data_IF_827055286221
#
_entry.id   IF_827055286221
#
_cell.length_a   1.000
_cell.length_b   1.000
_cell.length_c   1.000
_cell.angle_alpha   90.00
_cell.angle_beta   90.00
_cell.angle_gamma   90.00
#
_symmetry.space_group_name_H-M   'P 1'
#
loop_
_entity.id
_entity.type
_entity.pdbx_description
1 polymer ?
#
# COMPACT_ATOMS: atom_id res chain seq x y z
N UNK A 1 -30.97 57.28 15.70
CA UNK A 1 -30.38 55.94 16.57
C UNK A 1 -28.62 56.23 17.39
N UNK A 2 -28.31 56.15 18.51
CA UNK A 2 -27.76 56.75 19.33
C UNK A 2 -26.71 56.31 19.06
N UNK A 3 -25.19 56.77 18.85
CA UNK A 3 -23.57 55.78 18.74
C UNK A 3 -23.53 54.37 19.37
N UNK A 4 -23.85 54.66 20.84
CA UNK A 4 -23.88 53.28 21.54
C UNK A 4 -24.58 52.33 21.05
N UNK A 5 -25.69 52.02 20.22
CA UNK A 5 -25.67 50.96 19.84
C UNK A 5 -24.85 50.10 18.61
N UNK A 6 -24.21 50.84 17.93
CA UNK A 6 -22.95 50.94 17.19
C UNK A 6 -22.02 50.17 17.46
N UNK A 7 -21.60 50.60 19.11
CA UNK A 7 -20.16 50.14 19.81
C UNK A 7 -20.70 48.86 20.12
N UNK A 8 -22.09 48.71 20.33
CA UNK A 8 -22.33 47.37 20.80
C UNK A 8 -22.29 46.11 19.99
N UNK A 9 -22.60 46.69 19.13
CA UNK A 9 -22.77 45.11 17.78
C UNK A 9 -21.57 45.25 17.13
N UNK A 10 -20.12 46.22 17.39
CA UNK A 10 -18.95 45.76 16.76
C UNK A 10 -18.59 44.71 17.85
N UNK A 11 -18.72 44.93 19.05
CA UNK A 11 -17.85 44.18 20.30
C UNK A 11 -18.29 43.18 20.30
N UNK A 12 -19.58 42.66 20.28
CA UNK A 12 -20.15 41.40 19.36
C UNK A 12 -19.84 40.56 18.79
N UNK A 13 -19.74 41.36 17.55
CA UNK A 13 -19.20 40.90 15.97
C UNK A 13 -17.61 40.33 16.36
N UNK A 14 -16.57 41.29 17.14
CA UNK A 14 -15.15 40.92 17.39
C UNK A 14 -15.47 39.59 18.58
N UNK A 15 -16.22 39.65 19.17
CA UNK A 15 -16.72 38.40 20.61
C UNK A 15 -16.48 37.23 19.23
N UNK A 16 -17.40 37.29 18.88
CA UNK A 16 -17.44 35.49 17.41
C UNK A 16 -16.78 35.50 16.78
N UNK A 17 -15.86 36.46 16.22
CA UNK A 17 -14.90 36.40 15.44
C UNK A 17 -13.65 35.66 16.02
N UNK A 18 -13.71 36.41 17.64
CA UNK A 18 -12.28 35.87 18.34
C UNK A 18 -12.92 34.30 19.01
N UNK A 19 -14.00 33.62 19.38
CA UNK A 19 -14.59 32.68 19.40
C UNK A 19 -14.27 32.09 18.12
N UNK A 20 -14.42 31.77 16.98
CA UNK A 20 -14.38 31.30 16.11
C UNK A 20 -12.55 30.98 15.49
N UNK A 21 -11.79 31.69 16.02
CA UNK A 21 -10.50 31.65 15.38
C UNK A 21 -9.93 30.98 16.82
N UNK A 22 -10.33 30.73 18.21
CA UNK A 22 -9.99 30.12 19.23
C UNK A 22 -10.44 28.70 19.05
N UNK A 23 -11.57 28.43 18.27
CA UNK A 23 -11.87 26.77 17.72
C UNK A 23 -10.82 26.19 17.02
N UNK A 24 -10.49 27.29 16.15
CA UNK A 24 -9.30 27.08 15.17
C UNK A 24 -7.82 26.52 16.06
N UNK A 25 -7.55 27.19 16.70
CA UNK A 25 -6.59 27.50 17.49
C UNK A 25 -6.56 26.15 18.43
N UNK A 26 -7.82 25.05 19.03
CA UNK A 26 -7.95 23.74 19.60
C UNK A 26 -7.68 23.30 18.46
N UNK A 27 -7.92 23.08 17.02
CA UNK A 27 -8.12 21.89 16.36
C UNK A 27 -6.21 21.74 16.04
N UNK A 28 -5.43 23.02 15.93
CA UNK A 28 -4.11 23.51 15.55
C UNK A 28 -3.61 22.51 16.42
N UNK A 29 -3.83 22.42 17.94
CA UNK A 29 -3.20 22.44 18.92
C UNK A 29 -3.43 20.64 18.97
N UNK A 30 -4.40 20.57 19.15
CA UNK A 30 -4.49 18.45 18.69
C UNK A 30 -3.88 18.30 17.98
N UNK A 31 -3.83 18.71 16.35
CA UNK A 31 -2.82 18.34 14.89
C UNK A 31 -1.29 18.37 15.71
N UNK A 32 -0.98 19.18 16.44
CA UNK A 32 0.52 19.23 16.92
C UNK A 32 0.24 18.16 18.10
N UNK A 33 -0.32 17.64 18.74
CA UNK A 33 0.11 16.87 19.99
C UNK A 33 -0.12 15.65 18.57
N UNK A 34 -0.51 15.09 17.61
CA UNK A 34 -0.65 13.86 16.75
C UNK A 34 0.71 13.94 16.33
N UNK A 35 1.37 15.17 15.76
CA UNK A 35 3.04 15.29 15.00
C UNK A 35 3.98 14.99 16.48
N UNK A 36 3.67 15.35 17.80
CA UNK A 36 4.51 14.39 18.70
C UNK A 36 4.47 12.83 18.77
N UNK A 37 3.49 12.00 18.67
CA UNK A 37 3.14 11.09 18.66
C UNK A 37 3.66 10.36 17.70
N UNK A 38 3.19 10.83 16.33
CA UNK A 38 3.95 10.17 15.03
C UNK A 38 5.25 10.68 15.14
N UNK A 39 6.25 11.59 15.63
CA UNK A 39 7.71 11.57 15.63
C UNK A 39 8.27 10.75 15.89
N UNK A 40 7.74 10.52 17.38
CA UNK A 40 8.21 9.05 18.45
C UNK A 40 7.98 7.83 17.75
N UNK A 41 7.14 7.66 16.82
CA UNK A 41 7.10 6.32 16.04
C UNK A 41 7.67 5.67 15.31
N UNK A 42 8.86 7.14 14.28
CA UNK A 42 9.35 6.57 13.15
C UNK A 42 10.76 5.78 13.77
N UNK A 43 11.38 5.38 14.84
CA UNK A 43 12.25 4.48 15.14
C UNK A 43 11.71 2.73 14.48
N UNK A 44 10.81 2.64 13.65
CA UNK A 44 10.68 0.94 13.19
C UNK A 44 11.28 0.87 12.41
N UNK A 45 12.17 -0.09 11.85
CA UNK A 45 13.51 0.01 10.79
C UNK A 45 11.95 -0.47 10.18
N UNK A 46 12.16 0.68 9.38
CA UNK A 46 10.72 -0.22 7.42
C UNK A 46 9.28 0.87 7.45
N UNK A 47 9.08 1.86 8.67
CA UNK A 47 8.17 2.86 8.23
C UNK A 47 8.02 3.34 7.21
N UNK A 48 7.11 4.03 6.57
CA UNK A 48 6.97 5.36 6.03
C UNK A 48 7.84 6.52 6.62
N UNK A 49 8.66 7.13 5.78
CA UNK A 49 9.11 8.98 6.31
C UNK A 49 7.75 9.90 6.61
N UNK A 50 8.23 10.80 7.72
CA UNK A 50 7.31 11.72 7.75
C UNK A 50 7.13 12.47 6.40
N UNK A 51 8.28 12.47 5.62
CA UNK A 51 7.95 13.13 4.27
C UNK A 51 7.26 12.22 3.50
N UNK A 52 7.03 11.03 3.52
CA UNK A 52 5.93 10.49 2.64
C UNK A 52 4.24 10.44 3.29
N UNK A 53 4.40 10.74 4.32
CA UNK A 53 2.82 11.61 5.24
C UNK A 53 2.82 12.60 4.40
N UNK A 54 3.62 13.47 4.86
CA UNK A 54 3.18 14.60 3.92
C UNK A 54 2.81 14.84 2.37
N UNK A 55 3.71 14.07 2.09
CA UNK A 55 3.01 13.91 0.68
C UNK A 55 1.89 13.25 0.12
N UNK A 56 1.33 12.58 1.11
CA UNK A 56 0.49 11.50 0.81
C UNK A 56 -1.01 11.54 1.35
N UNK A 57 -1.04 12.73 2.61
CA UNK A 57 -1.79 13.04 3.26
C UNK A 57 -2.29 14.56 2.32
N UNK A 58 -4.01 13.84 2.29
CA UNK A 58 -4.44 14.70 1.42
C UNK A 58 -4.24 16.13 1.75
N UNK A 59 -4.17 17.15 1.57
CA UNK A 59 -3.58 18.53 1.77
C UNK A 59 -5.75 18.98 1.24
N UNK A 60 -6.36 18.85 2.76
CA UNK A 60 -7.28 19.54 2.98
C UNK A 60 -7.29 21.06 3.06
N UNK A 61 -6.42 21.93 2.65
CA UNK A 61 -6.21 22.89 2.37
C UNK A 61 -7.82 23.49 2.21
N UNK A 62 -9.10 23.58 2.54
CA UNK A 62 -10.38 23.85 1.94
C UNK A 62 -9.95 25.31 1.22
N UNK A 63 -9.14 25.19 0.31
CA UNK A 63 -9.24 26.60 -0.68
C UNK A 63 -10.29 26.79 -1.34
N UNK A 64 -11.37 27.41 -0.73
CA UNK A 64 -12.25 27.76 -1.44
C UNK A 64 -11.09 28.46 -2.83
N UNK A 65 -12.40 27.96 -3.87
CA UNK A 65 -11.69 27.43 -5.87
C UNK A 65 -11.61 29.16 -5.49
N UNK A 66 -10.55 29.89 -6.58
CA UNK A 66 -10.46 31.01 -6.82
C UNK A 66 -11.81 31.29 -7.70
N UNK A 67 -12.91 30.55 -8.00
CA UNK A 67 -14.40 30.77 -8.72
C UNK A 67 -15.14 31.16 -8.24
N UNK A 68 -15.15 30.41 -6.40
CA UNK A 68 -15.78 30.93 -5.88
C UNK A 68 -15.73 31.89 -5.32
N UNK A 69 -14.39 32.84 -4.80
CA UNK A 69 -13.83 33.39 -4.68
C UNK A 69 -13.88 34.46 -5.06
N UNK A 70 -14.18 34.30 -6.36
CA UNK A 70 -14.43 35.85 -7.46
C UNK A 70 -16.00 35.70 -7.53
N UNK A 71 -16.94 34.88 -7.30
CA UNK A 71 -18.40 34.94 -7.32
C UNK A 71 -18.84 35.41 -6.25
N UNK A 72 -18.13 35.49 -4.83
CA UNK A 72 -18.28 36.09 -3.46
C UNK A 72 -17.93 37.70 -3.58
N UNK A 73 -16.98 38.09 -4.35
CA UNK A 73 -16.65 39.37 -4.86
C UNK A 73 -17.59 40.17 -5.85
N UNK A 74 -17.52 39.34 -7.00
CA UNK A 74 -18.69 39.81 -7.81
C UNK A 74 -20.10 40.41 -6.69
N UNK A 75 -20.75 39.29 -5.92
CA UNK A 75 -21.86 39.57 -5.38
C UNK A 75 -21.80 40.84 -4.42
N UNK A 76 -20.75 40.52 -3.82
CA UNK A 76 -20.24 41.70 -2.92
C UNK A 76 -20.36 42.98 -3.29
N UNK A 77 -19.84 42.87 -4.48
CA UNK A 77 -19.42 44.43 -4.97
C UNK A 77 -20.95 44.88 -5.78
N UNK A 78 -21.40 44.00 -6.50
CA UNK A 78 -22.75 44.47 -6.87
C UNK A 78 -23.91 44.47 -5.74
N UNK A 79 -23.91 44.45 -4.58
CA UNK A 79 -24.16 45.03 -3.49
C UNK A 79 -24.41 46.07 -2.74
N UNK A 80 -22.74 46.28 -2.87
CA UNK A 80 -22.57 47.37 -2.50
C UNK A 80 -23.04 48.62 -3.51
N UNK A 81 -22.67 48.09 -5.08
CA UNK A 81 -23.34 49.01 -5.99
C UNK A 81 -24.53 49.57 -5.89
N UNK A 82 -25.43 48.68 -5.73
CA UNK A 82 -26.71 48.95 -5.31
C UNK A 82 -27.06 49.59 -4.10
N UNK A 83 -26.28 49.34 -2.76
CA UNK A 83 -26.23 50.01 -1.87
C UNK A 83 -25.63 51.58 -2.11
N UNK A 84 -25.16 51.32 -2.84
CA UNK A 84 -24.40 53.15 -2.95
C UNK A 84 -25.76 53.93 -4.08
N UNK A 85 -25.85 53.27 -5.46
CA UNK A 85 -26.93 53.59 -5.70
C UNK A 85 -28.72 53.80 -5.30
N UNK A 86 -28.26 53.03 -4.65
CA UNK A 86 -29.60 53.30 -3.36
C UNK A 86 -29.98 54.19 -2.68
N UNK A 87 -28.34 55.02 -2.15
CA UNK A 87 -28.30 56.31 -1.07
C UNK A 87 -28.04 57.28 -2.23
N UNK A 88 -27.90 57.43 -3.20
CA UNK A 88 -27.84 58.54 -4.39
C UNK A 88 -29.61 58.96 -4.58
N UNK A 89 -30.16 57.73 -4.69
CA UNK A 89 -31.69 58.09 -5.59
C UNK A 89 -32.50 58.59 -3.69
N UNK A 90 -32.50 59.98 -3.75
CA UNK A 90 -33.26 61.14 -2.93
C UNK A 90 -34.85 60.77 -2.83
N UNK A 91 -35.18 60.05 -4.09
CA UNK A 91 -36.82 60.09 -4.59
C UNK A 91 -37.50 58.56 -4.74
N UNK A 92 -37.18 57.84 -4.00
CA UNK A 92 -37.64 56.74 -4.42
C UNK A 92 -38.68 56.13 -3.07
N UNK A 93 -39.92 55.57 -3.64
CA UNK A 93 -41.16 55.71 -2.66
C UNK A 93 -40.40 54.48 -1.75
N UNK A 94 -41.08 54.76 -0.15
CA UNK A 94 -40.59 54.10 0.75
C UNK A 94 -40.87 52.18 0.66
N UNK A 95 -41.49 51.99 -0.12
CA UNK A 95 -42.62 50.82 -0.28
C UNK A 95 -41.28 49.75 -0.44
N UNK A 96 -40.70 49.52 -1.79
CA UNK A 96 -39.75 49.17 -2.46
C UNK A 96 -38.42 48.86 -1.71
N UNK A 97 -37.84 49.34 -0.65
CA UNK A 97 -36.74 48.74 0.39
C UNK A 97 -37.81 47.85 0.93
N UNK A 98 -38.96 47.66 1.45
CA UNK A 98 -39.22 46.70 2.20
C UNK A 98 -39.48 45.48 1.98
N UNK A 99 -39.77 45.59 0.49
CA UNK A 99 -40.17 44.81 -0.43
C UNK A 99 -39.02 43.83 -0.66
N UNK A 100 -37.99 44.88 -1.01
CA UNK A 100 -36.50 44.57 -0.87
C UNK A 100 -35.34 43.50 -0.27
N UNK A 101 -35.58 44.19 0.90
CA UNK A 101 -35.30 43.41 2.20
C UNK A 101 -35.79 42.20 2.27
N UNK A 102 -37.13 41.99 2.68
CA UNK A 102 -37.97 41.19 2.81
C UNK A 102 -37.31 39.84 1.49
N UNK A 103 -37.27 40.34 0.34
CA UNK A 103 -36.98 39.31 -0.98
C UNK A 103 -35.24 38.65 -0.42
N UNK A 104 -34.32 39.36 0.35
CA UNK A 104 -33.05 39.20 0.67
C UNK A 104 -33.37 38.64 1.96
N UNK A 105 -33.90 38.50 2.71
CA UNK A 105 -34.65 37.60 3.81
C UNK A 105 -34.72 36.53 3.61
N UNK A 106 -35.92 36.26 2.67
CA UNK A 106 -36.37 35.18 1.59
C UNK A 106 -35.38 34.15 1.39
N UNK A 107 -34.93 34.82 0.48
CA UNK A 107 -33.50 34.40 0.13
C UNK A 107 -32.48 33.44 1.22
N UNK A 108 -32.13 34.55 1.82
CA UNK A 108 -30.64 33.78 2.96
C UNK A 108 -31.34 32.79 3.88
N UNK A 109 -33.40 32.56 3.97
CA UNK A 109 -33.55 31.44 4.29
C UNK A 109 -33.69 30.55 3.53
N UNK A 110 -33.63 30.59 2.29
CA UNK A 110 -33.69 29.50 1.14
C UNK A 110 -32.14 28.66 1.46
N UNK A 111 -31.09 29.89 1.49
CA UNK A 111 -29.98 29.10 0.95
C UNK A 111 -29.84 28.85 2.47
N UNK A 112 -29.83 28.79 3.56
CA UNK A 112 -29.65 28.23 5.02
C UNK A 112 -30.44 27.04 4.99
N UNK A 113 -31.34 26.80 4.68
CA UNK A 113 -31.94 25.49 4.12
C UNK A 113 -31.39 24.26 3.62
N UNK A 114 -30.85 25.15 2.26
CA UNK A 114 -30.00 24.07 1.36
C UNK A 114 -28.76 23.91 1.98
N UNK A 115 -27.85 24.67 2.75
CA UNK A 115 -26.71 24.62 3.64
C UNK A 115 -26.91 23.06 4.39
N UNK A 116 -27.88 23.38 5.33
CA UNK A 116 -28.36 22.38 6.65
C UNK A 116 -28.48 21.50 5.51
N UNK A 117 -29.43 21.13 4.66
CA UNK A 117 -29.86 20.16 3.64
C UNK A 117 -28.35 19.59 3.40
N UNK A 118 -27.58 20.25 2.74
CA UNK A 118 -26.39 19.78 3.01
C UNK A 118 -25.44 19.18 3.42
N UNK A 119 -25.31 19.85 5.08
CA UNK A 119 -24.42 19.65 5.77
C UNK A 119 -24.84 17.82 6.23
N UNK A 120 -26.20 17.83 6.41
CA UNK A 120 -26.92 16.55 7.00
C UNK A 120 -26.56 15.47 5.72
N UNK A 121 -26.63 16.16 4.49
CA UNK A 121 -26.12 14.58 3.42
C UNK A 121 -24.37 14.63 3.80
N UNK A 122 -23.36 15.27 4.04
CA UNK A 122 -22.68 15.16 4.37
C UNK A 122 -22.14 14.08 5.33
N UNK A 123 -22.77 14.29 6.71
CA UNK A 123 -22.52 13.83 7.66
C UNK A 123 -23.35 12.68 7.53
N UNK A 124 -24.67 12.01 6.85
CA UNK A 124 -24.89 10.40 6.62
C UNK A 124 -24.14 10.05 5.61
N UNK A 125 -23.46 10.71 4.79
CA UNK A 125 -22.11 9.83 3.64
C UNK A 125 -21.14 9.40 4.54
N UNK A 126 -20.99 10.25 5.61
CA UNK A 126 -19.74 10.05 6.23
C UNK A 126 -19.77 9.29 7.17
N UNK A 127 -21.08 9.20 7.88
CA UNK A 127 -21.27 7.91 8.43
C UNK A 127 -21.13 6.43 7.76
N UNK A 128 -21.90 6.53 6.44
CA UNK A 128 -21.73 5.67 5.96
C UNK A 128 -20.16 5.03 5.54
N UNK A 129 -19.71 6.12 5.07
CA UNK A 129 -17.92 5.88 4.99
C UNK A 129 -17.42 5.17 6.30
N UNK A 130 -17.66 5.38 7.55
CA UNK A 130 -17.15 5.34 8.77
C UNK A 130 -17.59 3.83 9.23
N UNK A 131 -18.58 3.37 8.39
CA UNK A 131 -19.43 1.98 9.15
C UNK A 131 -18.69 1.04 7.62
N UNK A 132 -18.60 1.27 6.63
CA UNK A 132 -18.16 0.51 5.22
C UNK A 132 -16.60 0.49 5.74
N UNK A 133 -16.02 1.38 5.64
CA UNK A 133 -14.43 1.16 5.94
C UNK A 133 -13.98 -0.06 6.70
N UNK A 134 -14.64 0.19 7.96
CA UNK A 134 -13.94 -1.62 8.45
C UNK A 134 -14.01 -2.80 8.14
N UNK A 135 -15.31 -2.89 7.90
CA UNK A 135 -15.93 -4.07 6.67
C UNK A 135 -15.25 -4.20 5.54
N UNK A 136 -14.86 -3.61 4.97
CA UNK A 136 -14.33 -3.46 4.01
C UNK A 136 -12.44 -3.75 4.19
N UNK A 137 -12.03 -3.29 5.20
CA UNK A 137 -10.59 -3.63 5.75
C UNK A 137 -10.16 -5.07 6.38
N UNK A 138 -11.60 -5.68 6.98
CA UNK A 138 -11.52 -6.90 7.82
C UNK A 138 -11.72 -7.71 6.50
N UNK A 139 -12.58 -7.62 5.37
CA UNK A 139 -12.98 -8.70 3.80
C UNK A 139 -11.12 -8.37 3.44
N UNK A 140 -11.22 -7.35 3.04
CA UNK A 140 -9.92 -7.55 2.60
C UNK A 140 -8.22 -8.55 3.87
N UNK A 141 -8.57 -7.70 4.92
CA UNK A 141 -7.52 -8.92 5.89
C UNK A 141 -8.12 -10.23 5.87
N UNK A 142 -8.91 -10.59 5.63
CA UNK A 142 -9.58 -12.13 5.27
C UNK A 142 -9.27 -12.46 4.37
N UNK A 143 -9.38 -11.75 3.02
CA UNK A 143 -9.17 -12.25 1.84
C UNK A 143 -7.58 -12.27 1.78
N UNK A 144 -6.82 -11.32 2.25
CA UNK A 144 -5.26 -12.03 2.67
C UNK A 144 -4.96 -12.49 3.64
N UNK A 145 -5.80 -13.20 4.70
CA UNK A 145 -5.32 -14.03 5.14
C UNK A 145 -5.37 -15.59 4.68
N UNK A 146 -7.10 -15.71 3.70
CA UNK A 146 -6.76 -16.96 2.66
C UNK A 146 -5.62 -17.00 1.53
N UNK A 147 -5.85 -15.97 0.82
CA UNK A 147 -4.71 -15.90 0.31
C UNK A 147 -3.03 -16.45 -0.46
N UNK A 148 -2.14 -16.48 0.46
CA UNK A 148 -1.06 -16.44 0.59
C UNK A 148 -0.24 -17.22 2.36
N UNK A 149 -0.60 -18.65 2.17
CA UNK A 149 0.41 -19.57 2.86
C UNK A 149 0.80 -20.01 1.71
N UNK A 150 0.40 -20.35 0.73
CA UNK A 150 1.03 -21.36 -0.57
C UNK A 150 1.26 -20.43 -0.96
N UNK A 151 0.77 -19.54 -1.91
CA UNK A 151 1.56 -18.35 -2.58
C UNK A 151 3.25 -17.90 -1.57
N UNK A 152 2.82 -17.59 -1.08
CA UNK A 152 4.08 -16.92 0.08
C UNK A 152 4.95 -18.14 0.26
N UNK A 153 4.61 -19.38 0.59
CA UNK A 153 5.74 -20.71 0.44
C UNK A 153 6.36 -20.96 -0.83
N UNK A 154 5.99 -20.48 -1.96
CA UNK A 154 5.98 -20.70 -3.36
C UNK A 154 6.94 -20.01 -3.49
N UNK A 155 6.84 -18.24 -2.99
CA UNK A 155 7.67 -17.12 -3.17
C UNK A 155 9.06 -17.66 -2.33
N UNK A 156 8.75 -17.75 -1.46
CA UNK A 156 10.05 -18.13 -0.21
C UNK A 156 10.83 -19.50 -0.67
N UNK A 157 10.26 -20.75 -1.21
CA UNK A 157 10.89 -21.58 -2.08
C UNK A 157 11.88 -21.18 -3.35
N UNK A 158 11.05 -20.00 -4.20
CA UNK A 158 11.91 -19.56 -5.16
C UNK A 158 13.08 -18.65 -4.92
N UNK A 159 12.75 -18.01 -3.46
CA UNK A 159 13.63 -16.59 -3.30
C UNK A 159 14.79 -17.81 -2.78
N UNK A 160 14.41 -18.94 -1.54
CA UNK A 160 15.70 -19.89 -1.38
C UNK A 160 16.40 -20.46 -2.09
N UNK A 161 15.62 -20.85 -3.79
CA UNK A 161 16.08 -21.22 -4.89
C UNK A 161 17.33 -20.17 -5.59
N UNK A 162 16.64 -19.17 -5.58
CA UNK A 162 17.58 -17.99 -6.54
C UNK A 162 19.20 -17.85 -5.58
N UNK A 163 18.93 -17.80 -4.21
CA UNK A 163 20.21 -17.48 -2.77
C UNK A 163 20.74 -18.57 -2.94
N UNK A 164 20.40 -19.95 -2.90
CA UNK A 164 21.53 -21.19 -3.10
C UNK A 164 22.13 -20.88 -4.81
N UNK A 165 21.22 -20.75 -5.82
CA UNK A 165 21.98 -20.41 -6.91
C UNK A 165 22.83 -19.17 -7.11
N UNK A 166 22.86 -18.17 -6.61
CA UNK A 166 23.58 -17.19 -6.42
C UNK A 166 24.87 -18.02 -5.48
N UNK A 167 24.77 -18.30 -4.59
CA UNK A 167 25.69 -18.99 -3.26
C UNK A 167 26.68 -20.35 -4.30
N UNK A 168 25.66 -21.24 -5.03
CA UNK A 168 27.07 -21.94 -5.93
C UNK A 168 27.54 -21.75 -6.98
N UNK A 169 26.67 -20.09 -7.68
CA UNK A 169 28.23 -19.68 -8.62
C UNK A 169 28.97 -18.94 -7.82
N UNK A 170 28.74 -17.93 -6.90
CA UNK A 170 29.69 -17.38 -6.45
C UNK A 170 30.83 -18.55 -5.95
N UNK A 171 30.57 -19.79 -5.21
CA UNK A 171 31.50 -21.23 -4.80
C UNK A 171 32.36 -21.62 -6.16
N UNK A 172 31.29 -21.63 -7.45
CA UNK A 172 32.42 -21.57 -8.59
C UNK A 172 33.09 -20.82 -8.89
N UNK A 173 32.80 -19.69 -8.86
CA UNK A 173 33.75 -18.69 -9.33
C UNK A 173 34.79 -18.49 -8.44
N UNK A 174 35.03 -18.75 -7.09
CA UNK A 174 35.99 -18.46 -6.02
C UNK A 174 36.92 -19.60 -6.57
N UNK A 175 36.74 -21.09 -6.54
CA UNK A 175 37.29 -22.25 -6.99
C UNK A 175 37.94 -21.96 -8.52
N UNK A 176 37.02 -21.47 -9.67
CA UNK A 176 37.81 -21.19 -10.56
C UNK A 176 38.76 -20.22 -10.53
N UNK A 177 38.93 -19.29 -9.55
CA UNK A 177 39.82 -18.15 -9.35
C UNK A 177 40.60 -18.81 -8.38
N UNK A 178 40.60 -19.72 -7.67
CA UNK A 178 41.67 -20.28 -7.45
C UNK A 178 42.78 -21.36 -7.35
N UNK A 179 41.93 -21.59 -8.91
CA UNK A 179 42.50 -22.61 -10.09
C UNK A 179 43.68 -21.63 -10.25
N UNK A 180 42.83 -20.65 -11.71
CA UNK A 180 43.91 -20.11 -12.29
C UNK A 180 45.12 -18.97 -11.18
N UNK A 181 44.94 -18.98 -9.68
CA UNK A 181 45.92 -17.99 -8.69
C UNK A 181 46.72 -19.66 -8.90
N UNK A 182 46.50 -20.03 -8.36
CA UNK A 182 47.63 -21.60 -8.53
C UNK A 182 48.52 -22.04 -9.65
N UNK A 183 47.47 -21.97 -11.00
CA UNK A 183 48.25 -22.62 -11.98
C UNK A 183 49.15 -20.93 -12.41
N UNK A 184 49.02 -19.67 -11.73
CA UNK A 184 49.76 -18.20 -12.35
C UNK A 184 50.47 -18.28 -11.40
N UNK A 185 50.68 -18.86 -9.83
CA UNK A 185 51.53 -18.60 -9.15
C UNK A 185 52.35 -19.71 -8.48
N UNK A 186 51.78 -21.08 -8.56
CA UNK A 186 51.78 -22.36 -7.79
C UNK A 186 53.29 -22.97 -8.36
N UNK A 187 53.59 -22.58 -9.83
CA UNK A 187 54.90 -22.88 -10.51
C UNK A 187 56.10 -22.32 -9.99
N UNK A 188 56.33 -22.63 -8.56
CA UNK A 188 57.55 -22.01 -8.32
C UNK A 188 59.08 -22.18 -9.35
N UNK A 189 59.68 -21.29 -9.60
CA UNK A 189 60.92 -20.98 -9.76
C UNK A 189 61.61 -21.35 -10.75
N UNK A 190 60.91 -22.21 -11.62
CA UNK A 190 61.50 -23.30 -12.93
C UNK A 190 61.00 -22.41 -13.90
N UNK A 191 61.73 -22.00 -14.60
CA UNK A 191 62.00 -21.04 -16.07
C UNK A 191 60.93 -21.97 -17.01
N UNK A 192 59.59 -22.18 -17.05
CA UNK A 192 59.06 -22.98 -17.97
C UNK A 192 58.17 -21.98 -18.56
N UNK A 193 57.91 -21.98 -20.06
CA UNK A 193 57.53 -20.59 -20.60
C UNK A 193 55.71 -21.09 -20.17
N UNK A 194 55.21 -19.72 -19.35
CA UNK A 194 53.70 -19.72 -19.24
C UNK A 194 53.07 -20.17 -20.33
N UNK A 195 53.12 -19.74 -22.00
CA UNK A 195 52.10 -20.22 -22.96
C UNK A 195 52.33 -21.43 -22.76
N UNK A 196 53.10 -22.90 -22.52
CA UNK A 196 53.29 -23.78 -22.33
C UNK A 196 52.23 -24.41 -21.25
N UNK A 197 52.27 -24.18 -20.24
CA UNK A 197 51.63 -24.50 -18.65
C UNK A 197 50.13 -24.07 -19.14
N UNK A 198 49.33 -22.96 -19.92
CA UNK A 198 48.32 -22.42 -19.98
C UNK A 198 47.74 -23.40 -21.55
N UNK A 199 48.56 -23.80 -22.19
CA UNK A 199 48.01 -25.26 -23.29
C UNK A 199 47.83 -26.40 -22.75
N UNK A 200 48.92 -26.78 -21.72
CA UNK A 200 48.85 -28.18 -21.13
C UNK A 200 47.70 -27.71 -19.82
N UNK A 201 47.01 -26.98 -19.46
CA UNK A 201 46.05 -26.93 -18.46
C UNK A 201 44.63 -26.97 -19.49
N UNK A 202 44.68 -26.02 -20.69
CA UNK A 202 43.82 -25.99 -21.60
C UNK A 202 43.48 -27.21 -22.05
N UNK A 203 44.01 -28.02 -22.67
CA UNK A 203 44.31 -29.32 -22.85
C UNK A 203 43.40 -29.95 -21.69
N UNK A 204 44.19 -30.39 -20.67
CA UNK A 204 43.34 -31.07 -19.39
C UNK A 204 42.14 -30.54 -19.29
N UNK A 205 41.83 -29.16 -19.23
CA UNK A 205 40.20 -28.97 -18.90
C UNK A 205 39.57 -29.47 -20.11
N UNK A 206 39.76 -29.77 -21.50
CA UNK A 206 39.08 -30.18 -22.47
C UNK A 206 38.63 -31.65 -22.06
N UNK A 207 39.99 -32.06 -21.63
CA UNK A 207 39.58 -33.45 -21.50
C UNK A 207 38.84 -33.75 -20.30
N UNK A 208 38.84 -32.84 -19.36
CA UNK A 208 38.01 -33.30 -17.89
C UNK A 208 35.73 -32.82 -18.44
N UNK A 209 36.13 -31.74 -19.76
CA UNK A 209 34.60 -31.57 -19.94
C UNK A 209 34.38 -32.45 -21.37
N UNK A 210 35.04 -33.48 -21.46
CA UNK A 210 35.06 -34.60 -22.26
C UNK A 210 34.49 -35.89 -21.55
N UNK A 211 35.22 -35.79 -20.71
CA UNK A 211 34.52 -36.99 -19.36
C UNK A 211 32.96 -36.77 -18.78
N UNK A 212 32.87 -35.20 -18.51
CA UNK A 212 31.62 -34.74 -17.68
C UNK A 212 30.76 -34.96 -18.86
N UNK A 213 30.85 -34.75 -20.07
CA UNK A 213 29.56 -34.57 -21.18
C UNK A 213 29.43 -35.98 -21.27
N UNK A 214 30.41 -37.27 -21.20
CA UNK A 214 30.21 -38.43 -21.24
C UNK A 214 29.19 -39.18 -20.06
N UNK A 215 29.74 -38.68 -19.05
CA UNK A 215 29.22 -38.77 -17.50
C UNK A 215 27.58 -38.14 -17.48
N UNK A 216 27.64 -37.24 -18.03
CA UNK A 216 25.86 -36.36 -18.44
C UNK A 216 25.19 -37.44 -19.32
N UNK A 217 25.56 -37.62 -20.66
CA UNK A 217 25.17 -38.54 -20.98
C UNK A 217 24.68 -40.26 -20.74
N UNK A 218 25.63 -40.63 -20.02
CA UNK A 218 25.01 -41.33 -19.29
C UNK A 218 24.25 -41.37 -18.27
N UNK A 219 24.10 -39.97 -17.41
CA UNK A 219 22.75 -40.35 -16.80
C UNK A 219 21.48 -39.91 -17.18
N UNK A 220 21.47 -39.17 -18.44
CA UNK A 220 20.60 -38.53 -19.09
C UNK A 220 20.03 -39.95 -20.10
N UNK A 221 20.76 -40.96 -20.17
CA UNK A 221 20.14 -42.13 -20.64
C UNK A 221 19.30 -42.99 -19.49
N UNK A 222 20.36 -43.50 -17.91
CA UNK A 222 19.37 -43.96 -16.64
C UNK A 222 17.75 -43.22 -16.76
N UNK A 223 17.96 -41.90 -16.68
CA UNK A 223 16.95 -41.22 -16.47
C UNK A 223 16.11 -41.45 -17.23
N UNK A 224 16.32 -41.69 -18.94
CA UNK A 224 15.16 -42.09 -19.73
C UNK A 224 14.33 -43.46 -19.27
N UNK A 225 15.74 -44.29 -19.39
CA UNK A 225 15.26 -45.65 -18.55
C UNK A 225 14.08 -45.77 -17.46
N UNK A 226 14.67 -44.94 -16.28
CA UNK A 226 13.62 -44.95 -15.33
C UNK A 226 12.36 -44.54 -15.58
N UNK A 227 12.24 -43.45 -16.58
CA UNK A 227 10.79 -42.52 -17.15
C UNK A 227 10.41 -43.49 -17.90
N UNK A 228 10.87 -44.38 -18.37
CA UNK A 228 10.54 -45.16 -19.36
C UNK A 228 9.58 -46.69 -18.62
N UNK A 229 10.50 -46.63 -17.64
CA UNK A 229 9.33 -47.50 -16.39
C UNK A 229 8.88 -47.16 -15.62
N UNK A 230 9.05 -46.06 -15.47
CA UNK A 230 7.88 -45.22 -14.67
C UNK A 230 6.35 -45.39 -15.81
N UNK A 231 6.40 -44.85 -17.18
CA UNK A 231 5.87 -45.30 -17.79
C UNK A 231 4.95 -45.98 -18.41
N UNK A 232 5.48 -47.40 -17.84
CA UNK A 232 5.43 -48.95 -17.87
C UNK A 232 4.49 -49.35 -17.03
N UNK A 233 4.66 -48.79 -15.63
CA UNK A 233 4.21 -48.75 -14.52
C UNK A 233 2.86 -48.14 -14.03
N UNK A 234 3.37 -46.81 -15.30
CA UNK A 234 1.74 -45.97 -15.22
C UNK A 234 1.04 -46.41 -16.72
N UNK A 235 1.21 -47.63 -17.64
CA UNK A 235 0.82 -48.22 -18.40
C UNK A 235 -0.32 -48.77 -18.27
N UNK A 236 -1.18 -48.17 -19.08
CA UNK A 236 -3.27 -48.86 -19.03
C UNK A 236 -3.83 -48.40 -17.82
N UNK A 237 -3.51 -48.26 -17.16
CA UNK A 237 -4.53 -48.43 -15.60
C UNK A 237 -4.15 -47.88 -14.30
N UNK A 238 -3.71 -46.62 -14.11
CA UNK A 238 -3.60 -45.63 -12.92
C UNK A 238 -3.00 -46.41 -11.86
N UNK A 239 -2.17 -47.53 -11.64
CA UNK A 239 -2.60 -48.40 -10.15
C UNK A 239 -1.27 -47.45 -9.38
N UNK A 240 -0.57 -46.72 -9.69
CA UNK A 240 0.60 -46.23 -8.54
C UNK A 240 0.10 -44.32 -8.26
N UNK A 241 -0.49 -43.67 -9.22
CA UNK A 241 -1.01 -42.35 -9.12
C UNK A 241 -2.35 -42.69 -8.30
N UNK A 242 -3.31 -43.85 -8.39
CA UNK A 242 -4.09 -44.27 -7.54
C UNK A 242 -3.80 -44.34 -5.93
N UNK A 243 -3.03 -45.83 -6.10
CA UNK A 243 -1.96 -45.58 -4.82
C UNK A 243 -1.77 -44.51 -3.76
N UNK A 244 -1.10 -43.47 -4.77
CA UNK A 244 -0.77 -41.93 -4.58
C UNK A 244 -1.68 -41.40 -4.06
N UNK A 245 -3.14 -41.13 -4.74
CA UNK A 245 -4.65 -40.53 -4.51
C UNK A 245 -5.06 -41.42 -3.01
N UNK A 246 -4.93 -42.42 -3.01
CA UNK A 246 -5.66 -43.17 -2.22
C UNK A 246 -5.08 -43.00 -0.52
N UNK A 247 -3.67 -43.32 -0.66
CA UNK A 247 -2.77 -42.30 0.28
C UNK A 247 -2.75 -41.29 0.88
N UNK A 248 -2.99 -40.16 -0.22
CA UNK A 248 -3.48 -38.62 0.26
C UNK A 248 -4.97 -38.60 0.78
N UNK A 249 -6.12 -39.34 0.38
CA UNK A 249 -7.48 -39.80 0.29
C UNK A 249 -7.20 -39.89 2.15
N UNK A 250 -6.74 -40.67 2.53
CA UNK A 250 -5.99 -41.94 3.81
C UNK A 250 -5.58 -40.29 4.98
N UNK A 251 -4.28 -39.78 4.28
CA UNK A 251 -4.02 -38.84 4.95
C UNK A 251 -5.06 -37.71 5.54
N UNK A 252 -5.72 -37.29 4.59
CA UNK A 252 -7.01 -36.35 4.70
C UNK A 252 -8.22 -36.77 6.11
N UNK A 253 -8.24 -37.91 5.97
CA UNK A 253 -9.41 -38.61 6.73
C UNK A 253 -8.95 -39.11 7.88
N UNK A 254 -7.52 -39.56 7.87
CA UNK A 254 -7.12 -39.55 9.47
C UNK A 254 -7.19 -38.59 10.39
N UNK A 255 -6.29 -37.26 9.44
CA UNK A 255 -6.13 -35.87 9.84
C UNK A 255 -7.74 -35.37 10.13
N UNK A 256 -8.92 -35.36 9.85
CA UNK A 256 -10.24 -35.19 10.23
C UNK A 256 -10.79 -35.85 11.35
N UNK A 257 -10.84 -37.56 11.29
CA UNK A 257 -10.68 -38.48 12.56
C UNK A 257 -10.06 -37.85 13.23
N UNK A 258 -8.33 -37.39 13.57
CA UNK A 258 -7.71 -36.66 14.22
C UNK A 258 -8.14 -35.60 14.82
N UNK A 259 -8.98 -34.40 14.17
CA UNK A 259 -9.19 -33.10 14.46
C UNK A 259 -10.91 -33.91 15.20
N UNK A 260 -11.66 -34.26 14.83
CA UNK A 260 -12.72 -34.68 15.36
C UNK A 260 -12.62 -35.50 16.79
N UNK A 261 -11.80 -36.18 16.87
CA UNK A 261 -11.25 -37.22 18.22
C UNK A 261 -10.79 -36.28 18.93
N UNK A 262 -10.15 -34.81 18.73
CA UNK A 262 -9.49 -33.99 19.51
C UNK A 262 -10.81 -32.46 19.86
N UNK A 263 -12.37 -32.78 18.88
CA UNK A 263 -13.17 -32.46 19.60
C UNK A 263 -14.11 -32.87 20.38
N UNK A 264 -13.71 -34.40 20.60
CA UNK A 264 -14.32 -35.57 21.63
C UNK A 264 -13.91 -35.68 22.93
N UNK A 265 -12.84 -34.52 22.96
CA UNK A 265 -11.44 -34.36 24.33
C UNK A 265 -11.19 -35.75 24.01
N UNK A 266 -10.96 -36.72 23.07
CA UNK A 266 -10.06 -37.44 23.37
C UNK A 266 -8.30 -36.86 22.81
N UNK A 267 -7.78 -36.62 23.61
CA UNK A 267 -6.36 -36.58 23.87
C UNK A 267 -5.57 -37.57 24.02
N UNK A 268 -5.23 -37.91 22.92
CA UNK A 268 -4.45 -39.56 22.38
C UNK A 268 -3.01 -39.43 23.40
N UNK A 269 -2.85 -39.95 24.43
CA UNK A 269 -1.18 -40.45 24.60
C UNK A 269 -1.11 -42.00 24.27
#
# INVERSE_FOLDING_TARGET
>A
MSGQSRVSLRKTLLINLLADAAVDNRALAEALALKDILSNASALKGGLAISDITTFAPKQSFRISPSIERRLTEELDATFQAISDFLEVEESPPGSLTERLREIVEKSGTIREEIDSSHHRIETLMGEIREIYPLLQEELVQSLRKWPPILNSQRQAHHDFLATTIETSLIKLSLIRARCHQLLYGFGDGAQDMPSALAAMHNKLTEEESVLEEEEAELDHQLHEYNRLLHVVDGSGSGFHQVLEDWSQIQKETEECRRDLRRMGWTGD
#
